data_IF_435799524787
#
_entry.id   IF_435799524787
#
_cell.length_a   1.000
_cell.length_b   1.000
_cell.length_c   1.000
_cell.angle_alpha   90.00
_cell.angle_beta   90.00
_cell.angle_gamma   90.00
#
_symmetry.space_group_name_H-M   'P 1'
#
loop_
_entity.id
_entity.type
_entity.pdbx_description
1 polymer ?
#
# COMPACT_ATOMS: atom_id res chain seq x y z
N UNK A 1 10.71 -8.58 -9.77
CA UNK A 1 9.45 -8.35 -10.82
C UNK A 1 8.03 -8.90 -11.10
N UNK A 2 7.50 -8.93 -9.64
CA UNK A 2 6.23 -9.90 -9.93
C UNK A 2 4.76 -8.81 -10.10
N UNK A 3 3.70 -8.98 -11.04
CA UNK A 3 2.44 -8.88 -10.64
C UNK A 3 1.93 -9.69 -10.59
N UNK A 4 1.34 -9.17 -8.71
CA UNK A 4 -0.03 -10.52 -8.37
C UNK A 4 -1.04 -9.78 -8.42
N UNK A 5 -2.05 -10.37 -9.02
CA UNK A 5 -3.41 -10.31 -9.09
C UNK A 5 -4.27 -11.06 -8.43
N UNK A 6 -5.05 -10.49 -7.57
CA UNK A 6 -6.06 -11.41 -6.45
C UNK A 6 -7.65 -10.64 -7.42
N UNK A 7 -8.39 -11.38 -7.32
CA UNK A 7 -9.85 -10.90 -7.55
C UNK A 7 -10.85 -11.28 -6.34
N UNK A 8 -10.94 -10.63 -5.40
CA UNK A 8 -12.21 -10.40 -4.37
C UNK A 8 -13.32 -10.04 -4.94
N UNK A 9 -13.88 -9.35 -5.56
CA UNK A 9 -15.28 -9.33 -6.10
C UNK A 9 -15.47 -10.53 -7.19
N UNK A 10 -16.82 -11.02 -7.24
CA UNK A 10 -17.66 -11.80 -7.91
C UNK A 10 -18.44 -10.56 -9.00
N UNK A 11 -18.58 -9.46 -9.63
CA UNK A 11 -19.70 -8.76 -10.59
C UNK A 11 -18.90 -8.72 -11.58
N UNK A 12 -17.76 -9.00 -11.75
CA UNK A 12 -16.79 -8.40 -13.26
C UNK A 12 -16.07 -9.73 -13.65
N UNK A 13 -16.14 -10.83 -14.59
CA UNK A 13 -15.21 -12.00 -14.71
C UNK A 13 -13.69 -10.50 -15.51
N UNK A 14 -12.73 -11.21 -14.20
CA UNK A 14 -11.37 -11.04 -14.67
C UNK A 14 -10.75 -12.17 -15.31
N UNK A 15 -10.25 -11.59 -16.46
CA UNK A 15 -9.32 -12.29 -17.55
C UNK A 15 -7.68 -12.08 -16.72
N UNK A 16 -7.16 -12.72 -16.15
CA UNK A 16 -5.87 -12.22 -15.27
C UNK A 16 -4.57 -12.31 -16.49
N UNK A 17 -5.02 -13.12 -17.29
CA UNK A 17 -3.83 -13.37 -18.38
C UNK A 17 -4.09 -12.00 -19.44
N UNK A 18 -4.71 -11.82 -19.74
CA UNK A 18 -4.97 -10.48 -20.45
C UNK A 18 -4.68 -9.02 -19.61
N UNK A 19 -5.14 -9.34 -18.61
CA UNK A 19 -4.20 -7.99 -17.65
C UNK A 19 -3.12 -8.24 -17.29
N UNK A 20 -2.46 -9.26 -16.68
CA UNK A 20 -0.84 -9.61 -17.07
C UNK A 20 -0.28 -8.64 -17.98
N UNK A 21 -0.89 -9.19 -19.07
CA UNK A 21 -0.04 -8.75 -20.81
C UNK A 21 -0.10 -7.31 -20.65
N UNK A 22 -1.30 -6.80 -20.37
CA UNK A 22 -1.72 -4.96 -20.31
C UNK A 22 -0.70 -4.49 -19.46
N UNK A 23 -0.61 -4.93 -18.07
CA UNK A 23 0.20 -4.28 -17.51
C UNK A 23 1.64 -4.70 -17.71
N UNK A 24 1.84 -5.73 -18.38
CA UNK A 24 3.46 -5.91 -19.05
C UNK A 24 3.81 -4.55 -19.97
N UNK A 25 2.82 -4.81 -20.82
CA UNK A 25 2.72 -3.46 -22.00
C UNK A 25 2.92 -2.34 -21.95
N UNK A 26 2.14 -2.50 -20.94
CA UNK A 26 2.33 -0.44 -20.24
C UNK A 26 3.69 -0.31 -19.66
N UNK A 27 4.37 -1.36 -18.47
CA UNK A 27 5.76 -1.57 -18.36
C UNK A 27 6.48 -0.87 -19.70
N UNK A 28 6.66 -1.86 -20.40
CA UNK A 28 7.72 -1.03 -21.73
C UNK A 28 7.05 -0.08 -22.13
N UNK A 29 6.11 0.63 -22.46
CA UNK A 29 5.71 1.79 -22.96
C UNK A 29 6.30 2.77 -21.66
N UNK A 30 6.27 2.96 -20.48
CA UNK A 30 6.94 3.95 -19.35
C UNK A 30 8.22 3.57 -19.29
N UNK A 31 8.59 2.59 -19.46
CA UNK A 31 10.20 2.32 -19.59
C UNK A 31 10.46 1.95 -18.04
N UNK A 32 9.81 1.82 -17.25
CA UNK A 32 10.14 1.13 -16.01
C UNK A 32 10.86 -0.13 -15.75
N UNK A 33 12.14 0.31 -15.80
CA UNK A 33 12.73 -1.49 -15.52
C UNK A 33 13.31 -2.11 -14.31
N UNK A 34 12.43 -1.87 -13.11
CA UNK A 34 12.05 -2.57 -12.01
C UNK A 34 10.94 -2.06 -11.47
N UNK A 35 9.92 -3.16 -10.82
CA UNK A 35 8.61 -2.93 -10.24
C UNK A 35 8.22 -3.97 -9.88
N UNK A 36 7.75 -4.12 -8.75
CA UNK A 36 6.52 -5.25 -8.15
C UNK A 36 5.37 -4.41 -8.21
N UNK A 37 4.47 -5.07 -8.88
CA UNK A 37 2.61 -4.05 -8.46
C UNK A 37 1.55 -5.60 -8.32
N UNK A 38 0.82 -5.06 -6.66
CA UNK A 38 -0.47 -5.97 -6.42
C UNK A 38 -1.18 -4.92 -6.98
N UNK A 39 -2.34 -5.49 -7.94
CA UNK A 39 -3.62 -5.64 -8.26
C UNK A 39 -4.40 -6.59 -7.36
N UNK A 40 -5.23 -5.94 -6.30
CA UNK A 40 -6.41 -6.72 -5.93
C UNK A 40 -7.85 -5.85 -6.33
N UNK A 41 -8.57 -6.65 -7.07
CA UNK A 41 -9.73 -6.58 -7.51
C UNK A 41 -10.81 -6.46 -6.64
N UNK A 42 -11.91 -5.56 -6.05
CA UNK A 42 -13.05 -5.77 -4.85
C UNK A 42 -14.00 -5.10 -5.16
N UNK A 43 -15.06 -5.37 -4.51
CA UNK A 43 -16.62 -4.89 -4.60
C UNK A 43 -16.48 -3.42 -3.76
N UNK A 44 -17.40 -2.31 -3.96
CA UNK A 44 -18.06 -1.01 -3.69
C UNK A 44 -17.75 -1.16 -1.86
N UNK A 45 -18.25 -1.98 -1.64
CA UNK A 45 -18.34 -1.85 0.18
C UNK A 45 -17.16 -2.11 0.94
N UNK A 46 -16.20 -3.29 0.10
CA UNK A 46 -14.61 -3.25 0.47
C UNK A 46 -14.20 -2.33 -0.03
N UNK A 47 -14.53 -1.84 -1.05
CA UNK A 47 -12.86 -0.69 -1.07
C UNK A 47 -13.36 0.72 -0.85
N UNK A 48 -14.84 1.18 -0.38
CA UNK A 48 -15.22 2.19 0.51
C UNK A 48 -14.74 1.72 1.94
N UNK A 49 -14.73 0.38 2.49
CA UNK A 49 -13.81 0.56 3.53
C UNK A 49 -12.81 0.55 3.83
N UNK A 50 -11.93 0.72 3.03
CA UNK A 50 -10.41 0.68 2.52
C UNK A 50 -10.28 1.74 2.49
N UNK A 51 -11.04 2.69 1.62
CA UNK A 51 -10.88 4.61 1.30
C UNK A 51 -11.12 4.95 2.69
N UNK A 52 -11.97 4.57 3.79
CA UNK A 52 -12.59 4.99 4.94
C UNK A 52 -11.51 5.07 5.95
N UNK A 53 -10.82 3.60 6.18
CA UNK A 53 -9.63 3.21 6.81
C UNK A 53 -8.27 4.02 6.32
N UNK A 54 -8.09 4.25 5.25
CA UNK A 54 -6.67 4.90 5.21
C UNK A 54 -6.65 6.40 4.71
N UNK A 55 -7.73 6.70 4.08
CA UNK A 55 -7.91 8.03 3.39
C UNK A 55 -8.88 9.02 4.05
N UNK A 56 -9.33 8.33 5.46
CA UNK A 56 -10.83 9.15 6.06
C UNK A 56 -11.95 9.69 5.07
N UNK A 57 -11.92 8.76 4.26
CA UNK A 57 -12.92 9.06 3.11
C UNK A 57 -13.90 7.92 3.14
N UNK A 58 -15.30 8.03 3.72
CA UNK A 58 -16.22 6.75 3.45
C UNK A 58 -16.95 7.08 2.40
N UNK A 59 -16.48 7.29 0.91
CA UNK A 59 -17.02 6.71 -0.40
C UNK A 59 -16.39 5.84 -1.00
N UNK A 60 -17.09 5.14 -2.07
CA UNK A 60 -16.43 4.33 -2.62
C UNK A 60 -15.66 4.90 -3.83
N UNK A 61 -14.88 4.44 -4.34
CA UNK A 61 -13.64 4.95 -5.51
C UNK A 61 -13.39 4.10 -6.64
N UNK A 62 -13.00 4.30 -7.67
CA UNK A 62 -12.74 3.21 -8.56
C UNK A 62 -11.10 2.69 -8.26
N UNK A 63 -9.88 3.27 -8.02
CA UNK A 63 -9.02 2.84 -7.45
C UNK A 63 -8.69 3.23 -6.43
N UNK A 64 -8.00 2.52 -5.69
CA UNK A 64 -7.10 2.62 -4.70
C UNK A 64 -5.04 2.74 -4.66
N UNK A 65 -4.52 3.31 -4.53
CA UNK A 65 -3.26 3.35 -4.89
C UNK A 65 -2.37 3.09 -3.71
N UNK A 66 -1.65 2.07 -3.22
CA UNK A 66 -0.74 1.98 -2.20
C UNK A 66 0.85 2.35 -2.33
N UNK A 67 1.38 3.12 -1.53
CA UNK A 67 3.30 3.08 -2.21
C UNK A 67 3.35 1.53 -1.32
N UNK A 68 4.33 1.04 -1.97
CA UNK A 68 4.60 0.18 -0.90
C UNK A 68 6.36 -0.32 -0.36
N UNK A 69 7.17 0.75 -0.97
CA UNK A 69 9.06 0.51 -0.70
C UNK A 69 8.62 1.67 0.29
N UNK A 70 8.24 3.02 0.19
CA UNK A 70 8.61 3.91 1.03
C UNK A 70 7.87 3.60 2.43
N UNK A 71 7.49 3.11 2.97
CA UNK A 71 6.51 2.73 4.14
C UNK A 71 7.05 2.03 4.89
N UNK A 72 7.21 0.80 3.87
CA UNK A 72 8.31 -0.46 4.38
C UNK A 72 9.86 -0.02 4.26
N UNK A 73 10.47 0.81 3.74
CA UNK A 73 11.85 0.80 4.42
C UNK A 73 11.48 1.61 5.50
N UNK A 74 11.03 2.95 5.45
CA UNK A 74 10.57 3.68 7.02
C UNK A 74 10.53 2.69 8.19
N UNK A 75 9.97 1.76 8.09
CA UNK A 75 9.45 0.39 8.99
C UNK A 75 10.65 -0.22 9.41
N UNK A 76 11.24 -0.89 8.05
CA UNK A 76 12.71 -1.86 8.50
C UNK A 76 13.73 -0.96 9.19
N UNK A 77 13.95 0.36 8.65
CA UNK A 77 14.60 1.02 9.27
C UNK A 77 14.31 1.43 10.77
N UNK A 78 13.17 1.49 10.96
CA UNK A 78 13.11 1.61 12.28
C UNK A 78 13.48 0.58 13.52
N UNK A 79 13.02 -0.95 12.77
CA UNK A 79 13.66 -2.41 13.35
C UNK A 79 15.15 -1.88 13.12
N UNK A 80 15.76 -1.70 11.69
CA UNK A 80 17.70 -1.84 12.11
C UNK A 80 17.96 -0.52 13.48
N UNK A 81 17.05 0.39 13.70
CA UNK A 81 17.16 1.27 14.68
C UNK A 81 17.30 0.69 16.09
N UNK A 82 17.05 -0.45 16.43
CA UNK A 82 16.32 -1.39 17.59
C UNK A 82 14.83 -1.30 17.72
N UNK A 83 13.88 -0.28 17.33
CA UNK A 83 12.86 -0.28 17.37
C UNK A 83 11.47 -1.37 17.23
N UNK A 84 10.57 -2.27 17.77
CA UNK A 84 10.13 -3.62 18.22
C UNK A 84 9.27 -2.61 18.27
N UNK A 85 7.73 -3.64 18.13
CA UNK A 85 6.51 -3.49 17.97
C UNK A 85 5.46 -5.05 18.51
N UNK A 86 6.57 -5.43 19.63
CA UNK A 86 5.69 -6.84 20.18
C UNK A 86 4.75 -6.50 21.24
N UNK A 87 5.06 -5.73 22.27
CA UNK A 87 4.23 -5.22 23.11
C UNK A 87 3.25 -3.75 22.71
N UNK A 88 2.24 -3.07 23.45
CA UNK A 88 1.70 -1.93 23.12
C UNK A 88 2.77 -0.83 22.98
N UNK A 89 3.31 -1.24 24.44
CA UNK A 89 4.32 0.14 24.12
C UNK A 89 5.06 0.52 23.42
N UNK A 90 5.95 -0.89 22.79
CA UNK A 90 6.84 -0.55 21.93
C UNK A 90 5.92 -0.29 20.83
N UNK A 91 5.33 -0.67 20.00
CA UNK A 91 4.24 -0.57 19.14
C UNK A 91 4.08 1.06 18.98
N UNK A 92 3.46 2.15 20.31
CA UNK A 92 3.57 3.33 19.93
C UNK A 92 4.36 3.72 19.78
N UNK A 93 5.50 3.42 20.43
CA UNK A 93 7.05 4.48 20.42
C UNK A 93 7.47 4.06 18.49
N UNK A 94 7.37 2.91 18.41
CA UNK A 94 7.12 2.78 16.66
C UNK A 94 6.88 3.37 15.93
N UNK A 95 5.18 3.55 16.33
CA UNK A 95 4.34 3.71 14.96
C UNK A 95 4.73 5.77 15.47
N UNK A 96 4.95 6.24 16.77
CA UNK A 96 5.24 7.22 16.72
C UNK A 96 6.59 7.84 15.71
N UNK A 97 7.48 7.09 15.44
CA UNK A 97 8.74 7.09 14.72
C UNK A 97 8.64 6.95 13.13
N UNK A 98 8.39 6.08 13.15
CA UNK A 98 7.54 5.66 11.63
C UNK A 98 6.64 7.14 11.54
N UNK A 99 5.74 7.32 11.87
CA UNK A 99 4.98 8.91 11.48
C UNK A 99 5.30 10.07 11.36
N UNK A 100 6.22 10.26 12.59
CA UNK A 100 7.56 11.30 12.29
C UNK A 100 8.22 11.01 10.99
N UNK A 101 8.84 10.16 10.31
CA UNK A 101 9.66 9.53 9.45
C UNK A 101 8.97 10.08 8.01
N UNK A 102 7.89 9.16 8.17
CA UNK A 102 7.12 9.99 6.96
C UNK A 102 6.43 10.95 7.02
N UNK A 103 6.35 11.84 7.74
CA UNK A 103 5.82 13.22 7.63
C UNK A 103 6.74 14.09 7.25
N UNK A 104 8.10 13.49 7.41
CA UNK A 104 9.22 14.28 6.86
C UNK A 104 9.27 13.73 5.56
N UNK A 105 9.49 12.63 4.58
CA UNK A 105 9.06 12.50 3.52
C UNK A 105 8.03 12.52 3.07
N UNK A 106 6.55 12.78 2.83
CA UNK A 106 5.81 13.74 2.80
C UNK A 106 5.82 14.74 2.14
N UNK A 107 6.89 15.80 3.29
CA UNK A 107 7.20 17.41 2.96
C UNK A 107 7.98 17.39 1.72
N UNK A 108 9.10 16.80 1.88
CA UNK A 108 10.36 17.02 1.14
C UNK A 108 9.89 16.28 -0.58
N UNK A 109 8.45 15.14 -0.59
CA UNK A 109 8.44 14.49 -1.81
C UNK A 109 6.87 14.88 -2.71
N UNK A 110 6.36 15.87 -1.87
CA UNK A 110 4.71 15.72 -1.92
C UNK A 110 3.90 14.37 -1.79
N UNK A 111 4.80 13.58 -1.17
CA UNK A 111 3.85 12.35 -1.03
C UNK A 111 2.75 12.69 -0.07
N UNK A 112 1.96 11.56 0.01
CA UNK A 112 0.79 11.39 0.79
C UNK A 112 0.81 10.02 1.48
N UNK A 113 1.44 9.26 2.08
CA UNK A 113 2.05 8.66 2.82
C UNK A 113 1.43 8.42 4.53
N UNK A 114 0.79 6.86 4.97
CA UNK A 114 0.93 7.25 6.27
C UNK A 114 1.40 5.46 6.81
N UNK A 115 1.90 5.85 7.86
CA UNK A 115 2.66 4.35 8.58
C UNK A 115 1.85 2.92 8.40
N UNK A 116 2.37 2.08 8.77
CA UNK A 116 1.96 0.29 8.56
C UNK A 116 0.75 0.16 9.94
N UNK A 117 -1.17 0.34 9.85
CA UNK A 117 -1.47 0.06 10.55
C UNK A 117 -1.04 -0.82 11.44
N UNK A 118 -1.44 -1.05 12.77
CA UNK A 118 -1.21 -2.23 13.37
C UNK A 118 -2.45 -3.14 12.93
N UNK A 119 -1.45 -4.61 13.03
CA UNK A 119 -2.49 -5.53 12.53
C UNK A 119 -3.35 -6.05 14.17
N UNK A 120 -4.88 -5.42 13.49
CA UNK A 120 -5.81 -6.17 14.37
C UNK A 120 -5.76 -7.93 14.12
N UNK A 121 -4.89 -8.34 15.07
CA UNK A 121 -5.76 -10.06 14.88
C UNK A 121 -6.39 -9.89 15.98
#
# INVERSE_FOLDING_TARGET
MGVVLRNLQSVVPLRRARLRRDVEVLRHIFGVQRFDLGIICVDNRRIQHINNLYRKNNQPTDVLSFPFYEVVTAHGICHLLGYRHETEEEWIEMQQKESYILSEFNRLTGSHLEPLTKRCT
#
